data_IF_921137151395
#
_entry.id   IF_921137151395
#
_cell.length_a   1.000
_cell.length_b   1.000
_cell.length_c   1.000
_cell.angle_alpha   90.00
_cell.angle_beta   90.00
_cell.angle_gamma   90.00
#
_symmetry.space_group_name_H-M   'P 1'
#
loop_
_entity.id
_entity.type
_entity.pdbx_description
1 polymer ?
#
# COMPACT_ATOMS: atom_id res chain seq x y z
N UNK A 1 23.06 -19.28 29.35
CA UNK A 1 22.26 -18.15 29.41
C UNK A 1 21.80 -17.50 28.11
N UNK A 2 21.45 -17.66 27.19
CA UNK A 2 21.17 -17.62 25.98
C UNK A 2 19.58 -17.45 25.22
N UNK A 3 18.40 -17.29 25.83
CA UNK A 3 17.23 -17.66 25.40
C UNK A 3 16.75 -16.08 24.76
N UNK A 4 16.97 -14.94 25.37
CA UNK A 4 16.42 -13.69 25.22
C UNK A 4 17.16 -12.88 23.97
N UNK A 5 18.25 -13.28 23.35
CA UNK A 5 18.39 -12.92 22.03
C UNK A 5 17.39 -13.33 21.06
N UNK A 6 16.41 -14.39 20.96
CA UNK A 6 15.95 -15.39 20.24
C UNK A 6 14.79 -14.41 20.43
N UNK A 7 14.01 -14.40 21.41
CA UNK A 7 13.06 -13.52 21.57
C UNK A 7 12.59 -12.03 21.52
N UNK A 8 14.04 -11.30 21.23
CA UNK A 8 13.91 -9.85 21.16
C UNK A 8 13.89 -9.78 19.76
N UNK A 9 14.10 -10.48 19.00
CA UNK A 9 14.34 -10.36 17.43
C UNK A 9 12.69 -10.59 16.75
N UNK A 10 11.89 -11.15 17.63
CA UNK A 10 10.90 -12.01 17.00
C UNK A 10 9.47 -10.52 17.80
N UNK A 11 9.64 -10.10 18.87
CA UNK A 11 8.86 -8.93 19.26
C UNK A 11 8.91 -7.52 18.60
N UNK A 12 9.97 -7.28 17.59
CA UNK A 12 10.09 -6.09 17.18
C UNK A 12 8.77 -6.12 15.83
N UNK A 13 9.18 -6.85 14.77
CA UNK A 13 8.10 -7.07 14.02
C UNK A 13 6.76 -7.15 14.47
N UNK A 14 6.20 -8.03 15.83
CA UNK A 14 5.29 -7.84 16.19
C UNK A 14 4.75 -6.45 16.75
N UNK A 15 5.64 -5.68 17.00
CA UNK A 15 5.32 -4.15 17.72
C UNK A 15 4.81 -3.20 16.43
N UNK A 16 5.81 -3.62 15.64
CA UNK A 16 5.97 -2.68 14.35
C UNK A 16 4.57 -3.14 13.39
N UNK A 17 4.09 -4.06 13.51
CA UNK A 17 2.33 -4.61 13.00
C UNK A 17 1.20 -3.71 13.93
N UNK A 18 1.52 -3.99 15.25
CA UNK A 18 0.52 -3.73 16.12
C UNK A 18 0.86 -2.12 15.82
N UNK A 19 1.91 -1.52 15.95
CA UNK A 19 1.53 0.49 15.67
C UNK A 19 1.42 0.63 14.51
N UNK A 20 1.35 0.11 13.42
CA UNK A 20 1.17 0.30 11.86
C UNK A 20 -0.54 0.25 12.39
N UNK A 21 -1.24 -0.83 12.48
CA UNK A 21 -2.58 -1.17 12.84
C UNK A 21 -3.61 -0.11 13.90
N UNK A 22 -2.39 0.13 14.72
CA UNK A 22 -2.83 0.98 16.08
C UNK A 22 -3.06 2.62 15.30
N UNK A 23 -2.32 3.30 14.33
CA UNK A 23 -2.57 4.15 13.77
C UNK A 23 -3.52 4.48 12.96
N UNK A 24 -3.66 3.24 11.61
CA UNK A 24 -4.52 3.10 11.11
C UNK A 24 -6.01 3.13 11.50
N UNK A 25 -6.04 2.61 13.13
CA UNK A 25 -7.62 2.77 14.10
C UNK A 25 -7.01 4.39 14.06
N UNK A 26 -6.76 4.90 14.89
CA UNK A 26 -6.28 5.98 15.21
C UNK A 26 -6.97 7.12 14.18
N UNK A 27 -6.55 6.93 13.01
CA UNK A 27 -6.31 7.62 11.86
C UNK A 27 -8.01 7.50 10.91
N UNK A 28 -8.46 6.50 10.95
CA UNK A 28 -9.72 6.07 10.61
C UNK A 28 -11.14 6.69 11.82
N UNK A 29 -10.76 6.10 13.24
CA UNK A 29 -11.74 7.36 13.75
C UNK A 29 -12.08 8.72 14.09
N UNK A 30 -10.22 9.08 13.91
CA UNK A 30 -10.00 10.77 13.62
C UNK A 30 -10.49 11.22 12.39
N UNK A 31 -10.98 10.54 11.45
CA UNK A 31 -11.14 11.31 10.07
C UNK A 31 -12.79 11.47 10.11
N UNK A 32 -13.08 12.98 9.97
CA UNK A 32 -14.11 13.72 10.10
C UNK A 32 -14.54 14.14 8.81
N UNK A 33 -15.80 13.09 7.64
CA UNK A 33 -15.58 13.66 6.78
C UNK A 33 -17.39 14.72 6.72
N UNK A 34 -17.13 15.81 6.37
CA UNK A 34 -17.96 16.72 5.91
C UNK A 34 -19.10 16.43 5.24
N UNK A 35 -20.09 15.27 6.19
CA UNK A 35 -21.15 14.68 4.95
C UNK A 35 -22.19 15.66 4.94
N UNK A 36 -22.07 16.76 4.32
CA UNK A 36 -23.34 17.79 4.52
C UNK A 36 -23.99 17.50 3.46
N UNK A 37 -22.99 16.19 2.00
CA UNK A 37 -23.89 16.16 0.85
C UNK A 37 -24.22 14.82 0.28
N UNK A 38 -25.15 14.74 -0.33
CA UNK A 38 -26.03 13.16 -0.76
C UNK A 38 -25.66 12.77 -1.89
N UNK A 39 -23.83 12.11 -1.64
CA UNK A 39 -23.05 11.66 -2.30
C UNK A 39 -23.17 12.53 -3.81
N UNK A 40 -22.51 11.94 -5.45
CA UNK A 40 -22.33 12.49 -6.31
C UNK A 40 -24.03 12.74 -7.21
N UNK A 41 -23.89 13.55 -8.29
CA UNK A 41 -24.69 12.79 -9.40
C UNK A 41 -25.07 11.66 -10.28
N UNK A 42 -25.88 10.95 -10.22
CA UNK A 42 -26.37 9.85 -11.23
C UNK A 42 -24.88 9.76 -11.88
N UNK A 43 -24.77 10.88 -13.24
CA UNK A 43 -24.17 11.06 -14.45
C UNK A 43 -22.63 11.54 -13.92
N UNK A 44 -22.77 11.69 -12.47
CA UNK A 44 -20.95 11.92 -12.63
C UNK A 44 -20.41 11.12 -12.55
N UNK A 45 -19.06 11.02 -12.88
CA UNK A 45 -18.08 9.85 -13.23
C UNK A 45 -16.80 10.62 -12.32
N UNK A 46 -16.93 10.13 -11.64
CA UNK A 46 -15.16 10.32 -10.41
C UNK A 46 -14.42 9.93 -11.22
N UNK A 47 -14.20 8.41 -12.52
CA UNK A 47 -13.00 8.63 -13.28
C UNK A 47 -12.67 9.91 -14.26
N UNK A 48 -13.05 10.22 -14.49
CA UNK A 48 -13.25 11.46 -15.69
C UNK A 48 -12.94 12.81 -14.54
N UNK A 49 -13.56 13.11 -13.81
CA UNK A 49 -12.93 13.98 -13.14
C UNK A 49 -11.92 13.53 -12.42
N UNK A 50 -10.95 12.65 -11.72
CA UNK A 50 -10.06 12.42 -11.41
C UNK A 50 -8.58 12.64 -12.70
N UNK A 51 -9.48 12.15 -14.04
CA UNK A 51 -8.40 12.60 -14.73
C UNK A 51 -8.52 14.40 -15.31
N UNK A 52 -9.56 14.81 -14.81
CA UNK A 52 -9.47 16.65 -15.32
C UNK A 52 -8.57 16.82 -14.08
N UNK A 53 -8.71 16.66 -13.16
CA UNK A 53 -7.98 17.08 -11.75
C UNK A 53 -6.40 16.56 -12.22
N UNK A 54 -5.77 15.38 -12.68
CA UNK A 54 -4.41 15.16 -12.96
C UNK A 54 -4.22 15.95 -14.12
N UNK A 55 -4.49 16.52 -14.84
CA UNK A 55 -4.10 17.55 -15.82
C UNK A 55 -4.38 18.82 -15.61
N UNK A 56 -5.01 19.35 -14.63
CA UNK A 56 -5.44 20.50 -13.78
C UNK A 56 -6.65 21.26 -14.98
N UNK A 57 -7.09 20.65 -15.53
CA UNK A 57 -8.53 20.76 -16.32
C UNK A 57 -10.04 21.71 -15.37
N UNK A 58 -9.71 21.81 -14.57
CA UNK A 58 -10.84 22.15 -13.68
C UNK A 58 -11.22 23.33 -13.83
N UNK A 59 -10.46 24.48 -14.18
CA UNK A 59 -11.02 25.95 -14.49
C UNK A 59 -11.57 25.91 -15.43
N UNK A 60 -11.99 24.78 -16.79
CA UNK A 60 -12.60 24.81 -17.91
C UNK A 60 -13.80 24.58 -18.27
N UNK A 61 -14.61 24.06 -17.09
CA UNK A 61 -15.83 23.96 -16.64
C UNK A 61 -16.20 22.56 -16.87
N UNK A 62 -15.85 21.62 -17.32
CA UNK A 62 -15.51 20.69 -17.90
C UNK A 62 -16.08 19.56 -16.68
N UNK A 63 -15.68 19.86 -15.46
CA UNK A 63 -15.10 19.26 -14.48
C UNK A 63 -16.86 18.94 -13.74
N UNK A 64 -16.97 18.34 -13.31
CA UNK A 64 -18.81 17.73 -12.47
C UNK A 64 -18.64 17.74 -11.08
N UNK A 65 -17.40 17.58 -10.33
CA UNK A 65 -17.23 17.29 -9.12
C UNK A 65 -15.93 17.67 -8.76
N UNK A 66 -15.40 18.27 -7.15
CA UNK A 66 -14.58 18.04 -6.89
C UNK A 66 -13.85 17.05 -7.11
N UNK A 67 -12.67 16.95 -7.07
CA UNK A 67 -12.19 15.24 -7.12
C UNK A 67 -10.81 15.50 -7.11
N UNK A 68 -10.00 16.45 -6.77
CA UNK A 68 -8.31 17.03 -6.12
C UNK A 68 -7.96 15.86 -5.14
N UNK A 69 -9.30 15.65 -4.03
CA UNK A 69 -9.33 14.83 -3.07
C UNK A 69 -9.25 13.16 -3.48
N UNK A 70 -9.73 12.94 -4.80
CA UNK A 70 -9.58 11.49 -5.22
C UNK A 70 -8.00 11.45 -5.47
N UNK A 71 -8.06 12.41 -6.11
CA UNK A 71 -6.51 12.34 -7.47
C UNK A 71 -5.58 12.35 -5.87
N UNK A 72 -5.81 12.98 -4.97
CA UNK A 72 -4.79 13.15 -3.83
C UNK A 72 -4.88 11.39 -3.11
N UNK A 73 -5.64 11.00 -2.77
CA UNK A 73 -5.61 9.53 -2.29
C UNK A 73 -5.24 8.36 -3.16
N UNK A 74 -5.60 8.72 -4.78
CA UNK A 74 -5.28 7.70 -5.54
C UNK A 74 -4.03 7.70 -5.48
N UNK A 75 -3.28 8.92 -5.53
CA UNK A 75 -1.53 8.65 -5.49
C UNK A 75 -0.93 8.21 -4.41
N UNK A 76 -1.60 8.76 -3.50
CA UNK A 76 -0.96 8.11 -1.91
C UNK A 76 -1.34 6.48 -2.19
N UNK A 77 -2.26 5.77 -2.12
CA UNK A 77 -2.57 4.86 -3.03
C UNK A 77 -1.47 4.33 -4.06
N UNK A 78 -1.21 4.63 -4.70
CA UNK A 78 -0.39 4.30 -5.38
C UNK A 78 1.06 4.21 -5.38
N UNK A 79 1.84 5.37 -4.35
CA UNK A 79 2.90 5.18 -3.44
C UNK A 79 2.71 4.20 -2.82
N UNK A 80 1.95 3.81 -2.13
CA UNK A 80 2.21 3.05 -0.68
C UNK A 80 1.88 1.10 -1.97
N UNK A 81 1.30 1.06 -2.61
CA UNK A 81 1.42 0.19 -3.27
C UNK A 81 2.72 -0.28 -3.74
N UNK A 82 3.34 1.10 -4.23
CA UNK A 82 4.60 0.50 -4.96
C UNK A 82 5.49 0.11 -4.19
N UNK A 83 5.55 0.88 -2.45
CA UNK A 83 6.64 0.56 -1.61
C UNK A 83 6.00 -0.75 -1.09
N UNK A 84 4.51 -1.52 -0.70
CA UNK A 84 4.40 -2.92 -0.56
C UNK A 84 4.74 -3.86 -1.20
N UNK A 85 4.80 -3.32 -2.93
CA UNK A 85 5.53 -4.43 -3.40
C UNK A 85 7.21 -4.35 -3.35
N UNK A 86 7.59 -3.14 -3.52
CA UNK A 86 9.30 -3.68 -2.95
C UNK A 86 9.44 -3.70 -1.74
N UNK A 87 8.72 -3.78 -0.81
CA UNK A 87 8.95 -4.26 0.31
C UNK A 87 8.34 -5.75 0.79
N UNK A 88 7.27 -6.39 -0.21
CA UNK A 88 7.35 -7.43 -0.51
C UNK A 88 8.43 -8.60 -0.64
N UNK A 89 8.87 -7.81 -2.28
CA UNK A 89 9.92 -8.41 -2.62
C UNK A 89 11.22 -8.36 -1.76
N UNK A 90 11.32 -7.18 -1.15
CA UNK A 90 13.18 -7.23 -0.49
C UNK A 90 12.77 -8.37 0.55
N UNK A 91 11.59 -8.44 1.92
CA UNK A 91 11.31 -9.49 2.30
C UNK A 91 11.08 -11.31 1.88
N UNK A 92 10.98 -11.29 0.77
CA UNK A 92 11.06 -12.30 0.07
C UNK A 92 12.22 -12.69 -0.25
N UNK A 93 13.61 -12.16 -0.50
CA UNK A 93 15.18 -12.20 -0.44
C UNK A 93 15.28 -12.99 1.01
N UNK A 94 16.01 -14.23 0.58
CA UNK A 94 16.76 -14.79 1.78
C UNK A 94 18.05 -14.98 1.74
N UNK A 95 18.85 -14.45 2.43
CA UNK A 95 19.85 -14.32 2.79
C UNK A 95 20.79 -15.83 3.39
N UNK A 96 21.38 -16.89 2.38
CA UNK A 96 21.41 -18.55 2.69
C UNK A 96 22.78 -18.01 2.41
N UNK A 97 23.69 -18.46 3.24
CA UNK A 97 25.42 -19.18 3.09
C UNK A 97 26.23 -18.11 2.08
N UNK A 98 25.87 -16.26 2.15
CA UNK A 98 26.76 -15.38 1.26
C UNK A 98 25.90 -15.45 0.19
N UNK A 99 24.79 -15.92 -0.66
CA UNK A 99 24.17 -16.20 -1.24
C UNK A 99 22.62 -15.55 -1.06
N UNK A 100 22.33 -14.54 -1.93
CA UNK A 100 20.71 -14.11 -2.09
C UNK A 100 19.92 -14.89 -2.86
N UNK A 101 19.32 -15.99 -2.00
CA UNK A 101 18.33 -16.80 -2.88
C UNK A 101 17.12 -16.77 -2.35
N UNK A 102 16.20 -16.23 -4.37
CA UNK A 102 15.31 -15.41 -4.10
C UNK A 102 14.14 -17.08 -3.93
N UNK A 103 13.11 -17.20 -3.07
CA UNK A 103 11.84 -18.25 -2.84
C UNK A 103 11.35 -18.31 -4.28
N UNK A 104 11.34 -17.22 -5.02
CA UNK A 104 10.55 -17.83 -6.46
C UNK A 104 11.84 -18.25 -7.51
N UNK A 105 12.52 -18.32 -6.98
CA UNK A 105 13.58 -18.43 -8.11
C UNK A 105 13.98 -20.01 -7.71
N UNK A 106 13.55 -20.60 -6.81
CA UNK A 106 14.13 -22.34 -6.44
C UNK A 106 12.57 -22.60 -6.57
N UNK A 107 11.05 -22.14 -6.78
CA UNK A 107 10.21 -23.01 -7.45
C UNK A 107 10.62 -23.05 -8.65
N UNK A 108 11.39 -22.08 -9.43
CA UNK A 108 11.30 -22.46 -10.83
C UNK A 108 12.46 -23.39 -11.19
N UNK A 109 13.76 -23.78 -10.25
CA UNK A 109 14.69 -24.27 -10.57
C UNK A 109 14.26 -25.92 -10.09
N UNK A 110 13.65 -26.08 -8.95
CA UNK A 110 13.39 -27.57 -9.24
C UNK A 110 12.94 -28.14 -10.49
N UNK A 111 13.14 -27.86 -11.10
CA UNK A 111 12.52 -29.21 -12.62
C UNK A 111 12.94 -30.21 -12.64
N UNK A 112 14.50 -30.60 -12.03
CA UNK A 112 15.23 -31.87 -12.78
C UNK A 112 15.83 -32.77 -11.22
N UNK A 113 15.18 -33.54 -10.88
CA UNK A 113 15.90 -34.57 -9.95
C UNK A 113 15.43 -35.85 -11.03
N UNK A 114 16.40 -36.13 -11.89
CA UNK A 114 16.72 -37.10 -12.79
C UNK A 114 17.58 -38.41 -12.37
N UNK A 115 16.91 -39.37 -11.71
CA UNK A 115 17.74 -40.45 -11.18
C UNK A 115 18.41 -41.28 -12.71
#
# INVERSE_FOLDING_TARGET
MSNDESRGSRIAPAIAVGALFAVLAATVNAATFGFEEVGFPADASVVHNIGYALFNLGGYDIATIPAEGFLAAFLIAAVALDVAVDGAVYLAKREEDDSIVSALGQAFTDGGDRR
#
